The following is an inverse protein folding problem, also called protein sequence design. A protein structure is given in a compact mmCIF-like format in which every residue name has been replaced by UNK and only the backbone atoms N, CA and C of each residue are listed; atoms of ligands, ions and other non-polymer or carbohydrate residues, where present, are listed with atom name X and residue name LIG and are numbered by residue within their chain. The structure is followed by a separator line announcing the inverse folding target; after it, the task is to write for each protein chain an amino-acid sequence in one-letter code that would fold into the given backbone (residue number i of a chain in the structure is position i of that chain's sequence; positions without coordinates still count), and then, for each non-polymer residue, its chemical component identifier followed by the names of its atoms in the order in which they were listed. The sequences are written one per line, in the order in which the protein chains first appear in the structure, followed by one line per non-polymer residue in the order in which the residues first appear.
data_IF_141300801539
#
_entry.id   IF_141300801539
#
_cell.length_a   1.000
_cell.length_b   1.000
_cell.length_c   1.000
_cell.angle_alpha   90.00
_cell.angle_beta   90.00
_cell.angle_gamma   90.00
#
_symmetry.space_group_name_H-M   'P 1'
#
loop_
_entity.id
_entity.type
_entity.pdbx_description
1 polymer ?
#
# COMPACT_ATOMS: atom_id res chain seq x y z
N UNK A 1 31.00 -3.05 -1.15
CA UNK A 1 29.94 -3.78 -0.51
C UNK A 1 29.14 -4.68 -2.19
N UNK A 2 29.48 -5.68 -1.17
CA UNK A 2 28.62 -6.88 -2.40
C UNK A 2 27.16 -6.43 -2.37
N UNK A 3 26.69 -5.96 -3.70
CA UNK A 3 25.42 -5.63 -4.25
C UNK A 3 24.79 -6.72 -5.05
N UNK A 4 24.54 -7.82 -4.15
CA UNK A 4 23.73 -9.35 -3.70
C UNK A 4 22.55 -8.78 -4.60
N UNK A 5 21.89 -9.12 -5.44
CA UNK A 5 20.91 -8.87 -6.06
C UNK A 5 19.82 -8.59 -4.80
N UNK A 6 19.18 -7.03 -4.75
CA UNK A 6 18.02 -7.48 -3.61
C UNK A 6 16.72 -7.13 -4.88
N UNK A 7 17.52 -7.44 -5.87
CA UNK A 7 16.25 -7.50 -7.11
C UNK A 7 15.83 -8.84 -7.16
N UNK A 8 16.18 -9.98 -6.22
CA UNK A 8 16.31 -11.54 -6.59
C UNK A 8 16.24 -12.13 -5.11
N UNK A 9 15.75 -10.95 -4.10
CA UNK A 9 14.87 -11.33 -2.96
C UNK A 9 13.59 -12.23 -2.91
N UNK A 10 13.49 -13.56 -2.49
CA UNK A 10 12.37 -14.01 -2.40
C UNK A 10 11.50 -13.30 -2.27
N UNK A 11 10.86 -12.51 -1.38
CA UNK A 11 9.70 -11.57 -1.22
C UNK A 11 9.60 -10.66 -2.57
N UNK A 12 10.55 -10.36 -3.75
CA UNK A 12 10.77 -9.44 -4.24
C UNK A 12 10.09 -10.28 -5.55
N UNK A 13 10.70 -11.21 -5.70
CA UNK A 13 10.08 -12.05 -6.81
C UNK A 13 8.63 -12.85 -6.58
N UNK A 14 7.88 -13.16 -5.20
CA UNK A 14 7.05 -12.80 -5.28
C UNK A 14 5.92 -11.94 -5.36
N UNK A 15 6.90 -10.88 -5.02
CA UNK A 15 6.10 -9.64 -5.79
C UNK A 15 5.71 -9.16 -7.25
N UNK A 16 6.95 -9.73 -8.02
CA UNK A 16 6.88 -9.98 -9.19
C UNK A 16 6.03 -10.82 -10.22
N UNK A 17 5.61 -11.81 -9.18
CA UNK A 17 4.35 -12.69 -9.60
C UNK A 17 3.37 -12.14 -9.66
N UNK A 18 3.34 -11.60 -8.08
CA UNK A 18 1.78 -10.72 -7.92
C UNK A 18 1.42 -9.78 -8.93
N UNK A 19 2.59 -9.24 -9.38
CA UNK A 19 2.04 -8.22 -10.90
C UNK A 19 1.76 -8.55 -11.97
N UNK A 20 2.09 -10.27 -12.42
CA UNK A 20 1.84 -11.11 -13.24
C UNK A 20 0.27 -11.13 -13.26
N UNK A 21 0.35 -12.27 -12.39
CA UNK A 21 -0.80 -12.01 -11.31
C UNK A 21 -2.27 -10.75 -11.85
N UNK A 22 -1.65 -9.68 -11.45
CA UNK A 22 -2.33 -8.42 -11.80
C UNK A 22 -3.10 -8.10 -13.43
N UNK A 23 -1.80 -8.29 -13.95
CA UNK A 23 -1.48 -8.02 -15.63
C UNK A 23 -2.72 -9.50 -16.29
N UNK A 24 -2.63 -10.64 -16.01
CA UNK A 24 -3.89 -11.74 -16.45
C UNK A 24 -4.98 -11.58 -15.48
N UNK A 25 -5.07 -10.74 -14.55
CA UNK A 25 -6.57 -10.09 -14.25
C UNK A 25 -7.49 -9.30 -14.56
N UNK A 26 -6.46 -8.32 -15.52
CA UNK A 26 -6.99 -7.54 -16.42
C UNK A 26 -7.12 -7.50 -17.42
N UNK A 27 -6.18 -8.57 -18.11
CA UNK A 27 -6.79 -9.12 -19.24
C UNK A 27 -7.92 -9.98 -19.25
N UNK A 28 -8.22 -10.47 -18.47
CA UNK A 28 -9.63 -11.41 -17.46
C UNK A 28 -10.51 -10.51 -17.19
N UNK A 29 -10.16 -9.40 -17.50
CA UNK A 29 -11.06 -7.76 -16.98
C UNK A 29 -12.88 -8.67 -17.06
N UNK A 30 -12.82 -9.05 -18.29
CA UNK A 30 -14.22 -9.22 -18.94
C UNK A 30 -14.94 -10.65 -18.40
N UNK A 31 -14.53 -11.51 -18.02
CA UNK A 31 -14.50 -12.95 -17.11
C UNK A 31 -14.88 -12.92 -15.91
N UNK A 32 -15.49 -12.53 -15.09
CA UNK A 32 -15.60 -12.44 -13.91
C UNK A 32 -15.36 -13.17 -12.77
N UNK A 33 -15.42 -14.66 -13.36
CA UNK A 33 -15.09 -15.59 -12.08
C UNK A 33 -13.50 -15.86 -12.05
N UNK A 34 -13.16 -15.55 -13.44
CA UNK A 34 -11.17 -15.76 -13.68
C UNK A 34 -10.80 -14.40 -13.31
N UNK A 35 -11.30 -13.02 -13.09
CA UNK A 35 -11.08 -11.77 -12.66
C UNK A 35 -11.01 -12.07 -11.17
N UNK A 36 -11.79 -12.64 -10.41
CA UNK A 36 -11.72 -12.53 -8.81
C UNK A 36 -11.17 -13.50 -8.62
N UNK A 37 -11.09 -14.73 -9.61
CA UNK A 37 -9.95 -16.20 -8.81
C UNK A 37 -8.61 -15.50 -8.72
N UNK A 38 -7.86 -14.58 -9.75
CA UNK A 38 -6.69 -14.29 -9.78
C UNK A 38 -6.75 -12.96 -8.79
N UNK A 39 -7.28 -11.89 -8.77
CA UNK A 39 -7.31 -10.96 -7.87
C UNK A 39 -7.20 -11.69 -6.91
N UNK A 40 -7.92 -12.18 -6.03
CA UNK A 40 -7.67 -13.38 -4.81
C UNK A 40 -6.71 -13.51 -4.17
N UNK A 41 -6.35 -14.61 -5.42
CA UNK A 41 -4.62 -14.99 -5.19
C UNK A 41 -3.94 -14.08 -4.90
N UNK A 42 -3.35 -13.16 -5.79
CA UNK A 42 -3.04 -11.93 -5.99
C UNK A 42 -3.03 -11.92 -4.41
N UNK A 43 -3.92 -11.30 -3.50
CA UNK A 43 -4.45 -10.51 -2.34
C UNK A 43 -3.78 -11.55 -1.41
N UNK A 44 -3.79 -12.39 -1.42
CA UNK A 44 -3.60 -13.65 -0.79
C UNK A 44 -1.83 -13.66 -0.44
N UNK A 45 -1.25 -13.16 -1.40
CA UNK A 45 0.39 -13.25 -1.28
C UNK A 45 0.47 -11.97 -1.08
N UNK A 46 0.29 -11.34 -1.06
CA UNK A 46 0.91 -9.85 -0.24
C UNK A 46 0.90 -10.37 1.12
N UNK A 47 0.17 -11.02 1.69
CA UNK A 47 0.30 -11.66 3.21
C UNK A 47 2.29 -12.59 3.21
N UNK A 48 2.05 -12.85 2.02
CA UNK A 48 3.29 -13.75 2.27
C UNK A 48 4.51 -13.23 1.23
N UNK A 49 4.55 -11.95 0.98
CA UNK A 49 6.17 -11.59 0.64
C UNK A 49 6.57 -11.01 1.87
N UNK A 50 5.40 -10.30 2.63
CA UNK A 50 6.00 -9.76 3.68
C UNK A 50 6.11 -10.66 5.24
N UNK A 51 5.34 -12.06 4.86
CA UNK A 51 5.78 -13.01 5.82
C UNK A 51 7.63 -13.67 5.93
N UNK A 52 7.57 -13.53 4.35
CA UNK A 52 9.20 -14.12 3.70
C UNK A 52 10.00 -13.25 3.98
N UNK A 53 9.80 -12.11 3.83
CA UNK A 53 10.69 -11.16 3.81
C UNK A 53 11.68 -11.19 5.78
N UNK A 54 10.49 -11.10 6.29
CA UNK A 54 10.85 -11.11 7.82
C UNK A 54 11.41 -12.82 8.07
N UNK A 55 10.97 -13.45 7.48
CA UNK A 55 11.57 -15.21 7.78
C UNK A 55 13.29 -15.41 7.79
N UNK A 56 13.31 -14.77 6.35
CA UNK A 56 14.93 -14.28 5.60
C UNK A 56 15.83 -13.54 5.73
N UNK A 57 14.96 -12.62 6.60
CA UNK A 57 15.96 -11.00 7.24
C UNK A 57 15.74 -10.42 5.83
N UNK A 58 15.05 -10.42 4.63
CA UNK A 58 15.40 -10.00 3.44
C UNK A 58 14.38 -8.29 3.21
N UNK A 59 14.52 -7.53 4.13
CA UNK A 59 13.57 -6.23 4.42
C UNK A 59 14.84 -5.62 3.62
N UNK A 60 13.92 -4.94 2.50
CA UNK A 60 14.34 -3.97 1.48
C UNK A 60 13.68 -2.62 1.23
N UNK A 61 14.38 -1.46 1.34
CA UNK A 61 13.49 -0.19 1.11
C UNK A 61 12.47 -0.61 -0.82
N UNK A 62 13.18 -0.94 -1.39
CA UNK A 62 12.80 -1.52 -2.56
C UNK A 62 11.51 -2.43 -2.62
N UNK A 63 11.69 -3.54 -2.12
CA UNK A 63 10.33 -4.60 -1.85
C UNK A 63 9.54 -3.47 -0.76
N UNK A 64 9.60 -2.62 0.00
CA UNK A 64 8.34 -2.02 0.43
C UNK A 64 7.86 -1.09 -0.55
N UNK A 65 9.02 -0.30 -1.36
CA UNK A 65 8.47 0.62 -2.30
C UNK A 65 7.32 -0.13 -3.29
N UNK A 66 7.94 -1.36 -4.03
CA UNK A 66 7.31 -2.46 -4.85
C UNK A 66 6.20 -3.20 -4.66
N UNK A 67 5.79 -3.37 -2.90
CA UNK A 67 4.31 -3.54 -2.45
C UNK A 67 3.61 -2.52 -2.89
N UNK A 68 4.31 -1.24 -2.27
CA UNK A 68 2.99 0.06 -2.30
C UNK A 68 2.27 0.15 -3.82
N UNK A 69 3.38 -0.37 -4.76
CA UNK A 69 3.30 0.14 -5.94
C UNK A 69 2.28 -1.09 -6.77
N UNK A 70 2.26 -2.08 -6.55
CA UNK A 70 1.72 -3.09 -7.23
C UNK A 70 0.24 -3.29 -6.32
N UNK A 71 -0.06 -2.34 -4.56
CA UNK A 71 -1.09 -2.46 -4.26
C UNK A 71 -1.79 -1.62 -4.62
N UNK A 72 -1.44 0.04 -4.89
CA UNK A 72 -1.76 0.67 -5.85
C UNK A 72 -2.89 0.22 -7.39
N UNK A 73 -2.00 -0.32 -8.06
CA UNK A 73 -2.38 -0.80 -9.33
C UNK A 73 -3.70 -1.92 -8.86
N UNK A 74 -3.70 -2.72 -8.25
CA UNK A 74 -4.35 -3.33 -7.54
C UNK A 74 -5.84 -2.87 -7.56
N UNK A 75 -5.73 -2.19 -6.26
CA UNK A 75 -7.01 -0.56 -6.48
C UNK A 75 -7.30 0.15 -7.41
N UNK A 76 -6.16 0.42 -8.18
CA UNK A 76 -6.59 0.88 -9.46
C UNK A 76 -7.70 0.12 -10.47
N UNK A 77 -7.37 -0.94 -10.56
CA UNK A 77 -8.39 -2.08 -11.41
C UNK A 77 -9.58 -2.25 -10.78
N UNK A 78 -9.64 -2.40 -9.43
CA UNK A 78 -10.81 -2.23 -8.77
C UNK A 78 -12.24 -1.34 -8.96
N UNK A 79 -11.43 0.46 -8.75
CA UNK A 79 -11.89 1.22 -8.71
C UNK A 79 -12.52 1.61 -10.22
N UNK A 80 -11.58 1.25 -11.09
CA UNK A 80 -11.72 1.50 -12.54
C UNK A 80 -13.16 0.12 -13.18
N UNK A 81 -13.47 -0.34 -11.87
CA UNK A 81 -14.19 -1.76 -12.79
C UNK A 81 -15.59 -1.22 -11.98
N UNK A 82 -15.74 -0.69 -10.50
CA UNK A 82 -16.48 -0.33 -10.12
C UNK A 82 -17.13 0.77 -10.03
N UNK A 83 -16.48 2.04 -10.56
CA UNK A 83 -16.63 3.28 -10.24
C UNK A 83 -16.52 4.06 -11.66
N UNK A 84 -17.13 4.71 -12.68
CA UNK A 84 -16.33 6.04 -12.89
C UNK A 84 -15.69 7.03 -12.92
N UNK A 85 -15.96 6.81 -11.33
CA UNK A 85 -14.88 7.91 -10.73
C UNK A 85 -13.35 7.45 -10.46
N UNK A 86 -13.80 6.34 -10.30
CA UNK A 86 -12.53 5.28 -9.97
C UNK A 86 -10.85 6.05 -10.34
N UNK A 87 -10.89 6.32 -11.64
CA UNK A 87 -9.56 6.77 -12.13
C UNK A 87 -9.22 8.40 -11.48
N UNK A 88 -10.39 9.00 -11.04
CA UNK A 88 -9.84 9.74 -10.15
C UNK A 88 -9.23 9.64 -8.75
N UNK A 89 -10.03 8.80 -8.14
CA UNK A 89 -9.60 8.08 -7.16
C UNK A 89 -8.18 7.54 -6.95
N UNK A 90 -7.94 7.09 -8.01
CA UNK A 90 -6.47 6.19 -8.30
C UNK A 90 -5.20 7.20 -8.12
N UNK A 91 -5.88 8.38 -9.39
CA UNK A 91 -5.15 9.33 -9.64
C UNK A 91 -4.63 9.85 -8.32
N UNK A 92 -5.43 10.14 -6.92
CA UNK A 92 -4.94 10.53 -5.49
C UNK A 92 -4.24 9.88 -5.08
N UNK A 93 -4.51 8.68 -4.71
CA UNK A 93 -3.74 7.59 -4.31
C UNK A 93 -2.33 7.56 -5.00
N UNK A 94 -2.26 8.08 -6.51
CA UNK A 94 -0.51 7.58 -6.48
C UNK A 94 -0.05 9.46 -6.48
N UNK A 95 -0.66 10.22 -6.62
CA UNK A 95 0.15 11.76 -5.81
C UNK A 95 0.19 11.60 -4.68
N UNK A 96 -0.52 11.22 -3.74
CA UNK A 96 -0.33 11.10 -2.54
C UNK A 96 0.54 9.93 -1.94
N UNK A 97 0.68 9.09 -2.78
CA UNK A 97 2.11 7.99 -2.46
C UNK A 97 3.49 8.47 -3.10
N UNK A 98 3.24 9.65 -3.93
CA UNK A 98 4.22 10.28 -4.71
C UNK A 98 4.95 11.40 -3.64
N UNK A 99 3.77 12.43 -3.06
CA UNK A 99 4.28 13.20 -2.44
C UNK A 99 4.64 12.67 -1.14
N UNK A 100 4.41 11.39 0.08
CA UNK A 100 4.62 10.62 1.21
C UNK A 100 6.18 10.09 0.79
N UNK A 101 6.33 9.86 -0.39
CA UNK A 101 7.70 8.98 -0.62
C UNK A 101 8.88 9.95 -0.68
N UNK A 102 8.39 11.54 -1.11
CA UNK A 102 9.30 12.55 -1.35
C UNK A 102 9.74 12.87 -0.19
N UNK A 103 8.92 13.10 1.12
CA UNK A 103 8.97 13.81 2.49
C UNK A 103 9.91 13.16 3.43
N UNK A 104 10.14 12.15 3.14
CA UNK A 104 11.60 11.31 3.97
C UNK A 104 10.96 10.56 5.70
N UNK A 105 11.33 10.33 6.11
CA UNK A 105 10.95 9.33 7.69
C UNK A 105 10.19 10.01 8.17
N UNK A 106 10.26 11.50 8.88
CA UNK A 106 10.18 12.30 9.80
C UNK A 106 9.08 13.11 9.33
N UNK A 107 8.91 13.67 7.86
CA UNK A 107 7.19 12.82 7.81
C UNK A 107 6.03 13.34 9.02
N UNK A 108 6.00 12.05 9.65
CA UNK A 108 4.85 12.16 10.91
C UNK A 108 5.47 12.95 12.13
N UNK A 109 6.04 13.14 12.37
CA UNK A 109 6.55 13.94 13.34
C UNK A 109 6.62 15.17 13.02
N UNK A 110 7.09 15.68 12.55
CA UNK A 110 6.72 17.10 11.00
C UNK A 110 4.88 17.56 11.46
N UNK A 111 4.07 16.54 10.63
CA UNK A 111 2.88 16.95 10.76
C UNK A 111 2.02 16.41 11.89
N UNK A 112 2.39 15.97 13.04
CA UNK A 112 1.83 15.88 14.41
C UNK A 112 2.70 16.89 15.16
N UNK A 113 3.59 17.64 15.20
CA UNK A 113 3.85 18.61 15.41
C UNK A 113 3.49 20.05 14.88
N UNK A 114 2.34 19.97 13.62
CA UNK A 114 2.28 21.58 13.10
C UNK A 114 1.50 22.20 13.96
N UNK A 115 0.62 23.48 13.41
CA UNK A 115 0.03 24.63 14.35
C UNK A 115 -1.39 23.95 13.81
N UNK A 116 -1.26 23.48 12.61
CA UNK A 116 -3.06 22.94 12.20
C UNK A 116 -3.85 21.72 13.02
N UNK A 117 -4.88 22.83 13.65
CA UNK A 117 -5.53 21.68 14.91
C UNK A 117 -6.24 20.56 14.29
N UNK A 118 -6.82 20.67 13.02
CA UNK A 118 -7.44 19.67 11.97
C UNK A 118 -6.46 18.44 11.83
N UNK A 119 -5.30 18.77 11.67
CA UNK A 119 -3.97 17.50 11.00
C UNK A 119 -3.57 17.06 12.87
N UNK A 120 -3.61 17.93 13.41
CA UNK A 120 -3.32 17.02 14.84
C UNK A 120 -4.66 16.64 15.24
N UNK A 121 -5.84 16.60 15.28
CA UNK A 121 -6.67 15.71 15.49
C UNK A 121 -7.27 14.19 14.62
N UNK A 122 -6.73 14.44 13.55
CA UNK A 122 -6.94 13.54 12.55
C UNK A 122 -5.23 12.46 12.27
N UNK A 123 -4.53 12.97 13.10
CA UNK A 123 -2.96 12.18 13.68
C UNK A 123 -2.73 11.46 15.07
N UNK A 124 -4.06 12.55 15.59
CA UNK A 124 -4.13 11.43 17.16
C UNK A 124 -5.34 10.21 16.95
N UNK A 125 -6.29 10.50 16.01
CA UNK A 125 -7.32 9.69 16.09
C UNK A 125 -7.21 8.65 14.73
N UNK A 126 -6.24 8.46 14.04
CA UNK A 126 -6.23 7.21 13.34
C UNK A 126 -5.20 6.42 13.31
N UNK A 127 -4.28 6.30 14.88
CA UNK A 127 -3.20 5.66 15.10
C UNK A 127 -4.10 4.71 16.31
N UNK A 128 -4.56 5.50 16.86
CA UNK A 128 -4.99 4.43 17.67
C UNK A 128 -6.35 3.86 17.26
N UNK A 129 -7.26 4.06 16.63
CA UNK A 129 -8.52 3.63 16.60
C UNK A 129 -8.40 1.94 15.73
N UNK A 130 -7.59 1.94 14.60
CA UNK A 130 -7.42 0.80 13.85
C UNK A 130 -6.74 -0.12 14.14
N UNK A 131 -5.81 0.33 14.98
CA UNK A 131 -4.77 -0.67 15.69
C UNK A 131 -5.16 -1.55 16.98
N UNK A 132 -5.79 -0.62 17.83
CA UNK A 132 -6.94 -1.31 18.82
C UNK A 132 -7.76 -2.33 18.85
N UNK A 133 -8.47 -2.55 17.40
CA UNK A 133 -9.59 -3.09 16.90
C UNK A 133 -9.27 -4.41 16.03
N UNK A 134 -8.09 -4.24 15.29
CA UNK A 134 -7.59 -5.27 14.03
C UNK A 134 -7.14 -6.74 14.81
N UNK A 135 -7.78 -7.65 14.66
CA UNK A 135 -7.22 -8.80 14.91
C UNK A 135 -5.71 -9.26 14.20
N UNK A 136 -5.50 -8.64 13.35
CA UNK A 136 -3.97 -8.63 13.21
C UNK A 136 -3.08 -7.41 13.22
N UNK A 137 -3.27 -6.64 14.75
CA UNK A 137 -2.51 -5.99 14.89
C UNK A 137 -1.04 -5.64 14.91
N UNK A 138 -0.87 -7.10 15.08
CA UNK A 138 0.80 -7.35 14.55
C UNK A 138 1.52 -7.15 13.68
N UNK A 139 0.67 -7.59 12.58
CA UNK A 139 1.08 -7.54 11.11
C UNK A 139 0.87 -6.59 10.29
N UNK A 140 -0.16 -5.45 10.83
CA UNK A 140 0.06 -4.10 10.39
C UNK A 140 0.70 -3.15 10.99
N UNK A 141 0.68 -2.92 12.38
CA UNK A 141 1.72 -1.84 13.08
C UNK A 141 3.28 -2.36 12.49
N UNK A 142 3.45 -3.43 12.02
CA UNK A 142 5.04 -3.12 11.20
C UNK A 142 5.09 -2.72 9.85
N UNK A 143 3.98 -2.59 9.08
CA UNK A 143 4.25 -1.88 8.02
C UNK A 143 3.66 -0.61 7.99
N UNK A 144 5.06 -0.15 7.90
CA UNK A 144 4.93 1.48 8.39
C UNK A 144 4.43 2.39 6.83
N UNK A 145 4.64 2.16 6.16
CA UNK A 145 3.74 2.27 4.51
C UNK A 145 2.53 2.89 4.82
N UNK A 146 1.81 1.98 5.17
CA UNK A 146 0.19 1.62 5.16
C UNK A 146 -0.54 2.65 6.20
N UNK A 147 0.19 2.28 7.29
CA UNK A 147 0.06 3.44 8.25
C UNK A 147 -0.15 5.18 7.75
N UNK A 148 1.24 5.48 6.76
CA UNK A 148 1.65 6.34 6.61
C UNK A 148 0.35 7.09 5.08
N UNK A 149 0.05 6.22 4.22
CA UNK A 149 -0.83 5.99 3.41
C UNK A 149 -2.47 6.14 3.36
N UNK A 150 -2.78 5.57 4.75
CA UNK A 150 -4.12 5.34 4.72
C UNK A 150 -4.64 7.26 5.53
N UNK A 151 -3.95 7.72 6.82
CA UNK A 151 -4.11 8.69 7.17
C UNK A 151 -3.67 10.17 6.45
N UNK A 152 -2.67 9.45 5.56
CA UNK A 152 -2.44 11.07 4.62
C UNK A 152 -3.22 11.43 3.76
N UNK A 153 -4.22 10.14 2.78
CA UNK A 153 -5.13 9.72 1.96
C UNK A 153 -6.29 10.85 2.78
N UNK A 154 -6.38 9.95 4.05
CA UNK A 154 -7.99 10.95 4.90
C UNK A 154 -7.45 12.54 4.88
N UNK A 155 -5.95 12.84 5.43
CA UNK A 155 -5.55 14.53 5.59
C UNK A 155 -5.79 15.01 4.20
N UNK A 156 -5.58 14.30 2.96
CA UNK A 156 -5.34 14.98 1.75
C UNK A 156 -7.06 15.39 1.26
N UNK A 157 -7.90 14.22 1.38
CA UNK A 157 -9.14 14.46 0.87
C UNK A 157 -9.60 15.11 1.85
N UNK A 158 -9.56 15.73 3.18
CA UNK A 158 -9.92 16.80 4.13
C UNK A 158 -9.61 18.24 3.93
N UNK A 159 -8.14 18.04 3.16
CA UNK A 159 -7.67 19.72 2.65
C UNK A 159 -8.48 19.64 0.82
N UNK A 160 -9.34 18.90 0.05
CA UNK A 160 -9.61 18.93 -1.16
C UNK A 160 -11.18 19.13 -0.98
N UNK A 161 -12.14 18.86 0.24
CA UNK A 161 -13.33 19.89 0.51
C UNK A 161 -13.34 21.11 1.56
#
# INVERSE_FOLDING_TARGET
MKTDHVLLYIPNLIGYFRLCLLIFAWYYFDKPIVFLGLYVIQALLDGVDGWSARQFNQVSKFGSWLDVMIDNIGRGIIWTRVSSIGIFISSIEWITFLALNNRGSDWKSKLSSSNDLIVRNVMKNDTVWILNNCPWHAWFANHHLYHETSSFILCVLLFIV
#
